data_IF_702859231967
#
_entry.id   IF_702859231967
#
_cell.length_a   1.000
_cell.length_b   1.000
_cell.length_c   1.000
_cell.angle_alpha   90.00
_cell.angle_beta   90.00
_cell.angle_gamma   90.00
#
_symmetry.space_group_name_H-M   'P 1'
#
loop_
_entity.id
_entity.type
_entity.pdbx_description
1 polymer ?
#
# COMPACT_ATOMS: atom_id res chain seq x y z
N UNK A 1 -11.13 -1.49 14.38
CA UNK A 1 -10.66 -3.24 14.56
C UNK A 1 -10.21 -3.51 16.00
N UNK A 2 -10.26 -4.83 16.38
CA UNK A 2 -9.31 -5.03 17.44
C UNK A 2 -7.98 -6.16 17.16
N UNK A 3 -7.18 -6.05 17.68
CA UNK A 3 -5.73 -6.49 17.59
C UNK A 3 -5.75 -7.54 19.02
N UNK A 4 -4.74 -8.55 19.41
CA UNK A 4 -4.56 -9.67 20.52
C UNK A 4 -3.29 -9.97 20.03
N UNK A 5 -2.32 -9.26 21.07
CA UNK A 5 -0.73 -9.61 20.77
C UNK A 5 -0.62 -11.13 21.84
N UNK A 6 0.02 -11.85 20.87
CA UNK A 6 -0.23 -13.24 21.10
C UNK A 6 1.22 -13.88 21.35
N UNK A 7 2.29 -14.58 21.96
CA UNK A 7 3.53 -14.99 22.15
C UNK A 7 4.12 -15.08 21.14
N UNK A 8 3.93 -15.83 19.75
CA UNK A 8 4.14 -15.94 18.30
C UNK A 8 3.27 -15.23 17.27
N UNK A 9 3.09 -14.00 17.35
CA UNK A 9 1.92 -13.24 16.98
C UNK A 9 1.26 -12.48 17.04
N UNK A 10 0.31 -11.73 16.43
CA UNK A 10 -0.75 -10.77 16.27
C UNK A 10 -1.43 -11.21 15.48
N UNK A 11 -3.02 -11.19 16.07
CA UNK A 11 -4.46 -11.59 15.82
C UNK A 11 -4.63 -10.40 15.13
N UNK A 12 -5.32 -10.05 14.25
CA UNK A 12 -6.01 -8.64 13.74
C UNK A 12 -7.74 -9.03 13.25
N UNK A 13 -8.20 -8.41 13.82
CA UNK A 13 -9.66 -8.41 13.39
C UNK A 13 -10.33 -6.93 12.90
N UNK A 14 -11.29 -6.68 11.71
CA UNK A 14 -11.52 -5.77 11.01
C UNK A 14 -12.98 -5.88 12.31
N UNK A 15 -13.50 -4.51 12.53
CA UNK A 15 -14.87 -4.59 13.15
C UNK A 15 -15.32 -3.44 12.45
N UNK A 16 -15.31 -2.58 11.41
CA UNK A 16 -15.97 -1.55 10.83
C UNK A 16 -15.13 -1.69 9.74
N UNK A 17 -15.78 -0.44 8.71
CA UNK A 17 -15.18 0.79 8.07
C UNK A 17 -14.00 1.09 8.14
N UNK A 18 -12.75 0.81 7.26
CA UNK A 18 -11.79 0.96 7.55
C UNK A 18 -11.51 3.16 7.29
N UNK A 19 -11.14 3.65 8.30
CA UNK A 19 -10.96 5.11 8.78
C UNK A 19 -9.47 5.67 7.89
N UNK A 20 -9.75 6.60 7.35
CA UNK A 20 -8.58 7.99 6.44
C UNK A 20 -8.12 7.77 7.75
N UNK A 21 -6.79 8.39 7.31
CA UNK A 21 -5.75 8.65 8.46
C UNK A 21 -4.19 10.16 7.46
N UNK A 22 -4.09 10.75 8.25
CA UNK A 22 -2.71 11.38 8.04
C UNK A 22 -2.13 10.42 8.56
N UNK A 23 -0.41 10.18 7.81
CA UNK A 23 0.43 9.80 8.07
C UNK A 23 2.18 10.39 7.13
N UNK A 24 2.94 10.47 8.47
CA UNK A 24 4.15 10.96 8.28
C UNK A 24 5.59 9.69 8.14
N UNK A 25 5.83 9.38 6.78
CA UNK A 25 7.22 8.71 7.16
C UNK A 25 7.87 9.00 7.79
N UNK A 26 9.02 8.65 8.60
CA UNK A 26 10.17 9.10 9.48
C UNK A 26 11.40 8.18 9.70
N UNK A 27 12.22 8.60 10.23
CA UNK A 27 13.00 7.51 10.77
C UNK A 27 12.60 7.13 12.30
N UNK A 28 13.43 5.75 12.08
CA UNK A 28 13.04 4.82 13.70
C UNK A 28 13.39 5.55 14.45
N UNK A 29 12.31 5.95 15.31
CA UNK A 29 11.29 4.84 15.71
C UNK A 29 10.21 5.50 15.50
N UNK A 30 9.48 5.80 14.33
CA UNK A 30 8.66 6.68 13.36
C UNK A 30 8.22 5.85 12.54
N UNK A 31 7.28 6.46 11.67
CA UNK A 31 6.21 5.46 10.73
C UNK A 31 7.45 4.66 9.60
N UNK A 32 7.86 3.73 9.43
CA UNK A 32 8.63 3.69 8.32
C UNK A 32 8.61 3.72 7.18
N UNK A 33 9.34 4.29 6.40
CA UNK A 33 8.92 4.22 4.72
C UNK A 33 8.40 3.14 4.16
N UNK A 34 8.77 1.67 4.56
CA UNK A 34 8.78 0.60 3.63
C UNK A 34 6.80 0.56 4.14
N UNK A 35 6.36 0.44 5.44
CA UNK A 35 5.42 0.72 5.33
C UNK A 35 3.77 1.44 4.71
N UNK A 36 4.80 2.14 3.94
CA UNK A 36 3.13 2.95 3.32
C UNK A 36 2.51 2.63 2.10
N UNK A 37 3.58 1.39 1.28
CA UNK A 37 2.92 1.11 0.27
C UNK A 37 1.76 -0.02 0.86
N UNK A 38 2.07 -1.16 1.30
CA UNK A 38 0.78 -1.81 2.05
C UNK A 38 -0.90 -0.57 2.65
N UNK A 39 -0.34 0.20 3.00
CA UNK A 39 -1.08 1.04 3.86
C UNK A 39 -1.98 1.71 2.61
N UNK A 40 -1.17 2.61 1.84
CA UNK A 40 -2.06 3.13 0.91
C UNK A 40 -3.16 2.60 0.02
N UNK A 41 -2.56 1.33 0.02
CA UNK A 41 -3.80 -0.13 -0.58
C UNK A 41 -5.00 0.03 0.17
N UNK A 42 -4.70 -0.35 1.42
CA UNK A 42 -5.99 -0.50 2.29
C UNK A 42 -6.84 0.92 2.76
N UNK A 43 -5.97 2.34 2.45
CA UNK A 43 -6.26 3.74 2.34
C UNK A 43 -7.47 3.76 1.16
N UNK A 44 -6.93 3.23 0.13
CA UNK A 44 -8.14 2.91 -1.16
C UNK A 44 -9.44 2.69 -0.65
N UNK A 45 -9.80 1.83 0.09
CA UNK A 45 -10.33 1.06 0.83
C UNK A 45 -11.17 1.79 2.08
N UNK A 46 -11.05 2.70 2.34
CA UNK A 46 -10.87 3.66 3.60
C UNK A 46 -12.05 4.93 3.49
N UNK A 47 -13.38 5.20 4.09
CA UNK A 47 -14.18 6.12 3.86
C UNK A 47 -13.82 7.46 4.02
N UNK A 48 -13.35 8.55 3.48
CA UNK A 48 -12.20 9.55 3.55
C UNK A 48 -11.28 9.67 2.67
N UNK A 49 -10.09 11.03 3.17
CA UNK A 49 -9.59 11.57 2.49
C UNK A 49 -8.26 11.25 3.40
N UNK A 50 -7.50 10.07 2.90
CA UNK A 50 -6.15 10.27 3.65
C UNK A 50 -5.09 10.72 2.78
N UNK A 51 -4.13 11.22 4.00
CA UNK A 51 -3.11 12.09 3.00
C UNK A 51 -1.41 10.70 3.86
N UNK A 52 -0.74 10.35 3.03
CA UNK A 52 0.51 9.82 2.84
C UNK A 52 1.82 10.69 2.94
N UNK A 53 2.26 11.19 3.61
CA UNK A 53 3.99 12.51 3.42
C UNK A 53 5.06 11.14 3.71
N UNK A 54 5.89 11.17 2.39
CA UNK A 54 6.96 10.52 2.47
C UNK A 54 8.15 11.18 2.70
N UNK A 55 8.64 11.42 3.61
CA UNK A 55 9.47 12.58 3.75
C UNK A 55 10.73 11.83 4.18
N UNK A 56 11.09 10.39 3.83
CA UNK A 56 12.62 9.57 3.68
C UNK A 56 13.06 9.08 2.39
N UNK A 57 12.34 8.85 1.49
CA UNK A 57 12.87 8.35 0.49
C UNK A 57 11.97 9.42 -0.36
N UNK A 58 12.00 9.90 -1.90
CA UNK A 58 12.20 11.01 -2.65
C UNK A 58 11.42 10.39 -4.33
N UNK A 59 11.34 9.21 -3.96
CA UNK A 59 10.67 8.85 -5.07
C UNK A 59 10.29 7.39 -4.99
N UNK A 60 9.02 7.60 -3.65
CA UNK A 60 9.01 5.92 -3.56
C UNK A 60 7.41 5.68 -3.66
N UNK A 61 6.69 6.89 -4.36
CA UNK A 61 5.21 6.33 -4.09
C UNK A 61 4.76 6.32 -5.87
N UNK A 62 6.29 5.71 -6.89
CA UNK A 62 5.29 5.67 -7.69
C UNK A 62 4.64 4.07 -8.36
N UNK A 63 4.80 3.55 -7.07
CA UNK A 63 3.67 2.21 -6.95
C UNK A 63 2.32 2.61 -7.07
N UNK A 64 1.77 3.94 -6.86
CA UNK A 64 0.48 4.21 -7.02
C UNK A 64 -0.38 4.23 -8.69
N UNK A 65 0.69 4.81 -9.43
CA UNK A 65 0.47 4.07 -10.85
C UNK A 65 -0.47 3.19 -11.07
N UNK A 66 0.22 2.08 -10.51
CA UNK A 66 -0.80 0.75 -10.79
C UNK A 66 -2.14 0.93 -10.35
N UNK A 67 -2.07 1.23 -9.13
CA UNK A 67 -3.54 1.50 -7.91
C UNK A 67 -4.55 2.35 -8.89
N UNK A 68 -3.83 3.61 -9.41
CA UNK A 68 -4.83 4.32 -10.58
C UNK A 68 -4.91 3.43 -11.86
N UNK A 69 -4.21 2.89 -12.28
CA UNK A 69 -4.45 2.10 -13.15
C UNK A 69 -5.71 0.88 -13.14
N UNK A 70 -5.72 0.68 -12.02
CA UNK A 70 -7.13 -0.35 -11.18
C UNK A 70 -8.47 0.62 -10.47
N UNK A 71 -8.10 1.84 -10.89
CA UNK A 71 -9.69 2.66 -10.68
C UNK A 71 -9.36 3.64 -9.23
N UNK A 72 -8.17 3.51 -8.33
CA UNK A 72 -8.10 4.34 -7.37
C UNK A 72 -7.65 5.57 -7.43
N UNK A 73 -8.63 6.25 -6.70
CA UNK A 73 -8.30 8.21 -6.34
C UNK A 73 -7.58 8.28 -6.07
N UNK A 74 -6.54 8.36 -6.37
CA UNK A 74 -4.85 8.83 -5.85
C UNK A 74 -4.33 9.99 -6.67
N UNK A 75 -3.97 11.15 -6.10
CA UNK A 75 -3.48 12.29 -6.36
C UNK A 75 -1.58 11.81 -5.98
N UNK A 76 -0.60 12.05 -6.68
CA UNK A 76 0.54 12.74 -5.96
C UNK A 76 1.09 14.01 -6.23
N UNK A 77 1.47 14.47 -5.39
CA UNK A 77 2.16 15.89 -5.10
C UNK A 77 3.66 15.68 -5.10
N UNK A 78 4.27 15.31 -6.09
CA UNK A 78 5.77 15.14 -5.87
C UNK A 78 6.54 15.91 -5.38
N UNK A 79 5.98 17.67 -4.98
CA UNK A 79 6.48 18.42 -4.01
C UNK A 79 6.36 18.33 -2.92
N UNK A 80 5.50 17.57 -2.44
CA UNK A 80 4.91 17.37 -0.89
C UNK A 80 3.79 18.13 -0.97
N UNK A 81 3.01 18.66 -0.44
CA UNK A 81 1.98 19.61 -0.40
C UNK A 81 2.25 21.50 0.47
N UNK A 82 1.50 22.07 0.61
CA UNK A 82 2.25 23.50 0.89
C UNK A 82 1.66 23.53 2.39
N UNK A 83 0.17 23.44 2.59
CA UNK A 83 -0.18 23.35 3.62
C UNK A 83 -0.49 21.61 4.79
N UNK A 84 -1.32 22.00 5.54
CA UNK A 84 -2.06 20.70 6.53
C UNK A 84 -1.32 20.69 7.66
N UNK A 85 -1.75 19.97 8.72
CA UNK A 85 -1.19 19.74 9.82
C UNK A 85 -0.33 18.42 9.62
N UNK A 86 0.91 18.84 10.36
CA UNK A 86 2.01 18.45 10.29
C UNK A 86 3.02 17.83 11.47
N UNK A 87 3.14 16.25 11.84
CA UNK A 87 4.31 16.52 13.29
C UNK A 87 5.52 16.99 12.66
N UNK A 88 6.58 16.29 11.74
CA UNK A 88 7.91 16.91 11.21
C UNK A 88 7.22 18.12 10.28
N UNK A 89 8.76 19.14 10.58
CA UNK A 89 8.80 20.04 9.77
C UNK A 89 8.96 19.51 8.04
N UNK A 90 8.52 20.12 6.92
CA UNK A 90 8.77 20.08 5.27
C UNK A 90 9.88 19.92 4.98
N UNK A 91 10.07 18.61 4.53
CA UNK A 91 11.52 18.77 3.85
C UNK A 91 11.79 18.80 2.67
N UNK A 92 12.84 19.23 1.66
CA UNK A 92 13.09 19.91 0.83
C UNK A 92 12.69 18.50 -0.35
N UNK A 93 12.60 17.20 -0.20
CA UNK A 93 12.29 16.47 -1.03
C UNK A 93 11.48 15.28 -0.61
N UNK A 94 10.70 15.89 -0.04
CA UNK A 94 9.11 15.52 0.19
C UNK A 94 8.20 14.99 -0.56
N UNK A 95 7.73 13.98 -0.81
CA UNK A 95 6.30 13.63 -1.31
C UNK A 95 4.99 13.39 -0.82
N UNK A 96 3.62 13.60 -1.27
CA UNK A 96 2.54 13.40 -0.72
C UNK A 96 1.93 12.73 -1.81
N UNK A 97 1.15 11.78 -1.24
CA UNK A 97 -0.04 11.50 -2.43
C UNK A 97 -1.39 11.39 -1.01
N UNK A 98 -2.03 11.95 -1.79
CA UNK A 98 -3.59 12.17 -1.59
C UNK A 98 -4.71 11.06 -1.87
N UNK A 99 -5.22 10.28 -1.44
CA UNK A 99 -5.97 8.68 -1.47
C UNK A 99 -7.12 9.34 -0.89
N UNK A 100 -7.99 8.99 -2.00
CA UNK A 100 -9.82 9.72 -1.82
C UNK A 100 -10.50 8.06 -1.84
N UNK A 101 -10.72 7.36 -0.63
CA UNK A 101 -11.50 6.32 -0.75
C UNK A 101 -13.31 6.61 -0.20
N UNK A 102 -13.95 4.96 0.20
CA UNK A 102 -13.62 4.34 -0.48
C UNK A 102 -13.67 4.16 -2.10
N UNK A 103 -12.51 3.15 -2.80
CA UNK A 103 -12.41 3.18 -4.38
C UNK A 103 -12.85 1.60 -4.72
N UNK A 104 -13.51 1.08 -5.27
CA UNK A 104 -13.54 -0.15 -5.74
C UNK A 104 -11.90 -0.49 -6.89
N UNK A 105 -11.38 -0.85 -6.88
CA UNK A 105 -10.32 -1.47 -7.42
C UNK A 105 -10.95 -2.88 -8.61
N UNK A 106 -10.09 -2.41 -9.47
CA UNK A 106 -10.68 -2.99 -10.85
C UNK A 106 -9.57 -3.97 -11.16
N UNK A 107 -9.92 -5.47 -11.56
CA UNK A 107 -9.18 -6.11 -12.50
C UNK A 107 -8.50 -5.04 -13.62
N UNK A 108 -7.31 -5.72 -13.81
CA UNK A 108 -6.21 -4.80 -14.68
C UNK A 108 -4.75 -5.64 -14.77
N UNK A 109 -3.60 -5.69 -15.82
CA UNK A 109 -2.74 -5.79 -15.82
C UNK A 109 -1.83 -4.89 -15.57
N UNK A 110 -1.14 -5.61 -14.29
CA UNK A 110 -0.06 -4.35 -13.80
C UNK A 110 1.21 -5.31 -13.84
N UNK A 111 2.42 -4.51 -14.02
CA UNK A 111 3.91 -5.16 -13.88
C UNK A 111 4.63 -4.89 -12.10
N UNK A 112 5.13 -5.49 -11.59
CA UNK A 112 6.23 -5.64 -10.26
C UNK A 112 7.40 -4.88 -10.80
N UNK A 113 7.59 -3.44 -10.68
CA UNK A 113 9.39 -2.95 -11.38
C UNK A 113 10.21 -3.29 -10.47
N UNK A 114 10.19 -3.29 -9.14
CA UNK A 114 11.11 -3.87 -8.21
C UNK A 114 10.45 -4.52 -7.09
N UNK A 115 11.88 -4.68 -6.00
CA UNK A 115 11.19 -5.51 -5.05
C UNK A 115 10.55 -5.03 -3.92
N UNK A 116 10.83 -3.37 -3.70
CA UNK A 116 10.65 -2.69 -2.59
C UNK A 116 8.90 -2.12 -2.99
N UNK A 117 7.91 -3.21 -2.64
CA UNK A 117 6.45 -2.92 -2.61
C UNK A 117 5.65 -3.32 -3.53
N UNK A 118 7.02 -4.81 -3.99
CA UNK A 118 5.92 -6.01 -4.94
C UNK A 118 4.81 -6.65 -4.57
N UNK A 119 4.88 -7.00 -3.02
CA UNK A 119 3.68 -7.51 -2.51
C UNK A 119 2.72 -6.25 -2.35
N UNK A 120 2.94 -5.04 -2.24
CA UNK A 120 1.76 -4.40 -2.72
C UNK A 120 0.81 -4.37 -3.70
N UNK A 121 1.28 -4.67 -4.89
CA UNK A 121 0.77 -5.07 -6.56
C UNK A 121 -0.26 -6.55 -6.30
N UNK A 122 0.22 -7.27 -5.16
CA UNK A 122 -0.35 -8.58 -5.27
C UNK A 122 -1.19 -8.00 -4.53
N UNK A 123 -0.91 -7.55 -3.50
CA UNK A 123 -2.33 -7.14 -2.54
C UNK A 123 -3.64 -6.41 -2.65
N UNK A 124 -2.96 -5.61 -3.93
CA UNK A 124 -3.52 -4.54 -4.74
C UNK A 124 -4.63 -5.45 -5.61
N UNK A 125 -3.88 -6.55 -6.50
CA UNK A 125 -4.80 -7.35 -7.56
C UNK A 125 -5.60 -8.24 -6.71
N UNK A 126 -5.27 -8.50 -5.54
CA UNK A 126 -6.06 -9.24 -4.80
C UNK A 126 -7.46 -9.03 -3.69
N UNK A 127 -6.99 -7.66 -3.66
CA UNK A 127 -8.36 -6.72 -3.13
C UNK A 127 -9.39 -6.06 -4.29
N UNK A 128 -9.07 -6.56 -5.82
CA UNK A 128 -9.55 -5.68 -6.64
C UNK A 128 -10.57 -7.13 -7.07
N UNK A 129 -12.31 -6.16 -7.54
CA UNK A 129 -13.09 -6.42 -8.28
C UNK A 129 -12.83 -7.47 -9.76
N UNK A 130 -12.64 -8.61 -10.09
CA UNK A 130 -12.23 -9.11 -11.57
C UNK A 130 -11.36 -9.83 -11.31
N UNK A 131 -10.80 -9.68 -12.60
CA UNK A 131 -9.70 -10.71 -12.59
C UNK A 131 -8.05 -9.17 -13.09
N UNK A 132 -6.76 -9.78 -12.04
CA UNK A 132 -5.65 -8.85 -12.20
C UNK A 132 -4.82 -9.77 -12.83
N UNK A 133 -4.28 -9.42 -13.92
CA UNK A 133 -2.90 -10.00 -14.43
C UNK A 133 -1.03 -9.69 -13.63
N UNK A 134 -0.70 -9.83 -13.04
CA UNK A 134 0.87 -9.51 -12.29
C UNK A 134 2.05 -9.96 -12.57
N UNK A 135 2.66 -9.22 -13.52
CA UNK A 135 3.97 -9.36 -14.14
C UNK A 135 5.22 -9.38 -13.53
N UNK A 136 6.33 -10.03 -13.11
CA UNK A 136 7.74 -9.37 -12.68
C UNK A 136 7.24 -9.63 -11.17
N UNK A 137 6.68 -11.00 -10.73
CA UNK A 137 6.31 -11.45 -9.17
C UNK A 137 7.55 -12.21 -8.99
N UNK A 138 8.57 -12.99 -9.34
CA UNK A 138 9.38 -13.37 -9.46
C UNK A 138 10.23 -12.13 -8.28
N UNK A 139 10.31 -10.98 -8.83
CA UNK A 139 11.26 -10.15 -7.94
C UNK A 139 11.07 -10.20 -6.63
N UNK A 140 9.56 -10.60 -6.13
CA UNK A 140 9.09 -10.90 -4.77
C UNK A 140 9.73 -11.60 -3.66
N UNK A 141 10.22 -13.00 -4.37
CA UNK A 141 11.04 -13.80 -3.49
C UNK A 141 11.85 -13.33 -3.37
N UNK A 142 13.00 -12.24 -3.76
CA UNK A 142 14.20 -11.44 -3.07
C UNK A 142 14.32 -11.03 -1.43
N UNK A 143 13.01 -11.12 -1.36
CA UNK A 143 12.67 -10.55 -0.26
C UNK A 143 11.47 -11.46 1.09
N UNK A 144 10.97 -11.90 0.10
CA UNK A 144 9.67 -12.81 0.89
C UNK A 144 9.56 -13.96 0.48
N UNK A 145 10.27 -14.92 1.61
CA UNK A 145 10.51 -16.54 1.60
C UNK A 145 8.64 -16.73 1.71
N UNK A 146 8.58 -17.53 0.76
CA UNK A 146 7.26 -18.55 0.73
C UNK A 146 6.23 -17.49 0.41
N UNK A 147 6.07 -16.45 -0.17
CA UNK A 147 5.42 -15.28 -0.27
C UNK A 147 4.13 -15.92 -0.96
N UNK A 148 3.67 -16.67 -1.77
CA UNK A 148 2.67 -17.48 -2.50
C UNK A 148 2.39 -18.81 -1.50
N UNK A 149 3.04 -19.75 -1.06
CA UNK A 149 2.74 -21.01 0.07
C UNK A 149 1.46 -19.95 1.02
N UNK A 150 1.84 -18.63 1.62
CA UNK A 150 1.44 -18.06 2.78
C UNK A 150 0.04 -17.52 2.17
N UNK A 151 0.02 -16.71 1.18
CA UNK A 151 -1.44 -16.50 0.62
C UNK A 151 -1.93 -17.62 0.58
N UNK A 152 -1.73 -18.51 -0.32
CA UNK A 152 -2.35 -20.31 -0.46
C UNK A 152 -3.08 -20.36 1.09
N UNK A 153 -2.34 -20.20 2.10
CA UNK A 153 -2.38 -21.05 3.52
C UNK A 153 -3.89 -19.68 4.10
N UNK A 154 -3.77 -18.37 3.53
CA UNK A 154 -4.42 -17.75 3.70
C UNK A 154 -6.15 -17.23 3.16
N UNK A 155 -5.93 -18.56 1.89
CA UNK A 155 -7.21 -18.62 1.14
C UNK A 155 -7.29 -17.73 -0.14
N UNK A 156 -5.88 -17.10 -0.62
CA UNK A 156 -6.26 -16.24 -1.62
C UNK A 156 -6.59 -16.63 -3.18
N UNK A 157 -7.28 -16.62 -3.47
CA UNK A 157 -7.46 -16.81 -4.95
C UNK A 157 -6.20 -16.37 -6.17
N UNK A 158 -5.43 -17.46 -6.51
CA UNK A 158 -4.77 -16.87 -7.64
C UNK A 158 -3.68 -18.22 -8.55
N UNK A 159 -3.67 -18.05 -9.86
CA UNK A 159 -2.99 -19.18 -10.31
C UNK A 159 -1.36 -18.13 -10.55
N UNK A 160 -0.25 -19.21 -10.72
CA UNK A 160 1.04 -18.67 -10.94
C UNK A 160 1.04 -19.43 -12.79
N UNK A 161 1.21 -18.53 -13.83
CA UNK A 161 1.70 -18.56 -15.44
C UNK A 161 2.52 -18.50 -15.39
N UNK A 162 3.61 -19.40 -15.61
CA UNK A 162 4.62 -19.76 -16.18
C UNK A 162 5.56 -19.29 -17.91
#
# INVERSE_FOLDING_TARGET
GWFDVQEHGILFRRGGPIKPVVVETDVHPGYMTDWQQPLIVALTQAEGESIVHETVYENRLGFTQALVKMGADIVVHPHGLEGGARRVPRRALEQAAVINGPTPLHGADIEVPDLRGGFSYVVAALAAEGESTVSGVGIISRGYEKFFDKLDALGADFDIVG
#
